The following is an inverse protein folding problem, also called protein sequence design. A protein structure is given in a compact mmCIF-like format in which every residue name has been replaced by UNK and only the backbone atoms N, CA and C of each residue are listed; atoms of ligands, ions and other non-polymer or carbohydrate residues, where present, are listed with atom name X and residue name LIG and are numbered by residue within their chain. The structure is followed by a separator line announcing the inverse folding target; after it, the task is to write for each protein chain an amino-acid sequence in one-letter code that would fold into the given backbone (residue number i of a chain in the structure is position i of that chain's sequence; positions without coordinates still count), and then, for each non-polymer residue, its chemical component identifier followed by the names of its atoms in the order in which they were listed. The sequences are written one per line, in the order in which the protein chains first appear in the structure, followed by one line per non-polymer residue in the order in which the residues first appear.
data_IF_667026671079
#
_entry.id   IF_667026671079
#
_cell.length_a   1.000
_cell.length_b   1.000
_cell.length_c   1.000
_cell.angle_alpha   90.00
_cell.angle_beta   90.00
_cell.angle_gamma   90.00
#
_symmetry.space_group_name_H-M   'P 1'
#
loop_
_entity.id
_entity.type
_entity.pdbx_description
1 polymer ?
#
# COMPACT_ATOMS: atom_id res chain seq x y z
N UNK A 1 5.67 10.29 9.37
CA UNK A 1 4.71 10.30 7.17
C UNK A 1 4.25 8.82 7.30
N UNK A 2 4.29 7.96 7.54
CA UNK A 2 3.86 6.62 7.26
C UNK A 2 2.67 6.11 7.65
N UNK A 3 2.04 6.66 8.91
CA UNK A 3 0.58 7.00 8.99
C UNK A 3 0.03 7.75 8.86
N UNK A 4 0.58 9.02 7.79
CA UNK A 4 -0.84 10.14 6.59
C UNK A 4 -0.98 9.05 5.31
N UNK A 5 -0.06 8.51 5.18
CA UNK A 5 -0.15 7.06 4.09
C UNK A 5 -1.45 6.29 3.91
N UNK A 6 -1.39 5.67 5.18
CA UNK A 6 -2.02 4.80 6.40
C UNK A 6 -3.93 4.88 5.96
N UNK A 7 -3.72 6.58 6.90
CA UNK A 7 -4.99 7.18 6.42
C UNK A 7 -5.63 7.93 5.42
N UNK A 8 -4.68 7.80 4.58
CA UNK A 8 -5.18 8.48 3.06
C UNK A 8 -5.77 7.14 2.90
N UNK A 9 -5.40 5.54 2.94
CA UNK A 9 -5.35 4.20 1.67
C UNK A 9 -6.87 4.57 2.53
N UNK A 10 -7.24 4.58 4.46
CA UNK A 10 -8.17 4.37 4.38
C UNK A 10 -9.31 5.35 4.15
N UNK A 11 -9.11 6.61 3.93
CA UNK A 11 -10.05 7.35 3.75
C UNK A 11 -10.65 7.28 2.07
N UNK A 12 -9.63 6.84 1.23
CA UNK A 12 -10.13 6.28 -0.20
C UNK A 12 -10.60 5.00 -0.10
N UNK A 13 -10.38 4.06 0.57
CA UNK A 13 -11.11 2.88 1.04
C UNK A 13 -13.07 3.47 1.71
N UNK A 14 -12.96 4.36 2.59
CA UNK A 14 -14.23 4.63 2.46
C UNK A 14 -14.92 5.45 1.56
N UNK A 15 -14.45 6.44 0.74
CA UNK A 15 -14.53 7.17 0.11
C UNK A 15 -15.37 6.01 -1.44
N UNK A 16 -14.53 4.91 -1.34
CA UNK A 16 -14.77 3.67 -2.39
C UNK A 16 -16.30 3.09 -1.81
N UNK A 17 -16.24 2.75 -0.99
CA UNK A 17 -17.28 2.32 -0.13
C UNK A 17 -18.40 2.94 -0.25
N UNK A 18 -18.47 4.00 0.36
CA UNK A 18 -19.40 5.16 0.18
C UNK A 18 -20.19 5.56 -1.07
N UNK A 19 -19.51 5.61 -2.24
CA UNK A 19 -19.90 5.86 -3.24
C UNK A 19 -20.46 4.66 -4.20
N UNK A 20 -19.72 3.33 -3.71
CA UNK A 20 -20.12 2.20 -4.30
C UNK A 20 -21.87 2.17 -3.39
N UNK A 21 -22.04 2.10 -1.99
CA UNK A 21 -23.36 2.06 -1.74
C UNK A 21 -24.56 2.96 -2.12
N UNK A 22 -24.18 3.80 -2.79
CA UNK A 22 -25.03 4.69 -3.05
C UNK A 22 -25.73 4.13 -4.83
N UNK A 23 -27.48 4.31 -4.56
CA UNK A 23 -28.05 4.02 -5.76
C UNK A 23 -27.75 4.33 -7.16
N UNK A 24 -26.68 5.01 -7.07
CA UNK A 24 -26.50 5.53 -8.45
C UNK A 24 -25.01 6.40 -8.31
N UNK A 25 -23.78 5.17 -8.46
CA UNK A 25 -22.58 5.89 -8.27
C UNK A 25 -22.01 6.66 -9.28
N UNK A 26 -21.22 7.43 -8.80
CA UNK A 26 -20.99 8.41 -9.79
C UNK A 26 -19.60 7.70 -10.16
N UNK A 27 -19.25 7.42 -11.86
CA UNK A 27 -18.42 6.15 -12.01
C UNK A 27 -17.18 7.51 -12.11
N UNK A 28 -17.02 8.55 -12.18
CA UNK A 28 -15.65 9.50 -12.25
C UNK A 28 -15.32 9.09 -10.43
N UNK A 29 -15.88 9.27 -10.03
CA UNK A 29 -15.20 9.62 -8.22
C UNK A 29 -15.10 7.96 -7.88
N UNK A 30 -15.63 6.88 -8.20
CA UNK A 30 -15.41 5.17 -8.28
C UNK A 30 -13.98 4.95 -8.83
N UNK A 31 -13.62 5.50 -9.93
CA UNK A 31 -12.63 4.96 -10.63
C UNK A 31 -11.24 5.70 -10.14
N UNK A 32 -11.67 7.12 -9.84
CA UNK A 32 -10.95 7.75 -8.40
C UNK A 32 -9.99 7.08 -7.31
N UNK A 33 -11.14 6.51 -6.54
CA UNK A 33 -10.91 6.13 -5.55
C UNK A 33 -10.60 5.06 -5.50
N UNK A 34 -10.80 4.15 -6.63
CA UNK A 34 -10.11 2.54 -6.97
C UNK A 34 -8.80 2.78 -7.34
N UNK A 35 -8.25 3.88 -8.38
CA UNK A 35 -7.05 4.27 -8.72
C UNK A 35 -5.96 4.36 -7.41
N UNK A 36 -6.41 5.39 -6.90
CA UNK A 36 -5.81 5.65 -5.26
C UNK A 36 -5.47 4.59 -4.52
N UNK A 37 -7.41 4.05 -4.24
CA UNK A 37 -6.91 2.83 -3.39
C UNK A 37 -5.67 1.75 -3.55
N UNK A 38 -5.30 1.39 -5.07
CA UNK A 38 -4.44 0.41 -5.88
C UNK A 38 -3.21 0.99 -5.14
N UNK A 39 -3.10 2.20 -5.60
CA UNK A 39 -1.66 3.37 -5.04
C UNK A 39 -1.40 2.84 -3.84
N UNK A 40 -2.06 2.77 -3.18
CA UNK A 40 -1.87 3.16 -1.33
C UNK A 40 -1.90 1.38 -1.08
N UNK A 41 -2.14 0.09 -1.81
CA UNK A 41 -2.32 -1.05 -1.73
C UNK A 41 -0.90 -1.28 -2.00
N UNK A 42 -0.55 -0.97 -3.16
CA UNK A 42 0.54 -1.50 -3.46
C UNK A 42 2.11 -0.68 -2.82
N UNK A 43 1.57 0.29 -2.46
CA UNK A 43 2.73 1.16 -0.96
C UNK A 43 2.92 0.37 -0.06
N UNK A 44 1.41 -0.53 0.57
CA UNK A 44 1.67 -1.09 1.38
C UNK A 44 2.54 -2.07 1.67
N UNK A 45 2.08 -3.43 0.46
CA UNK A 45 2.85 -4.27 -0.16
C UNK A 45 3.98 -4.42 -0.11
N UNK A 46 4.36 -3.42 -0.75
CA UNK A 46 6.11 -3.00 -1.15
C UNK A 46 7.06 -2.64 0.41
N UNK A 47 6.10 -2.44 1.68
CA UNK A 47 6.62 -2.60 2.99
C UNK A 47 6.79 -3.63 3.57
N UNK A 48 6.15 -4.86 3.24
CA UNK A 48 5.85 -5.96 3.65
C UNK A 48 7.25 -6.59 3.02
N UNK A 49 7.91 -6.79 4.26
CA UNK A 49 9.71 -7.34 3.49
C UNK A 49 9.36 -8.82 3.08
N UNK A 50 9.48 -8.49 1.73
CA UNK A 50 9.64 -9.48 0.84
C UNK A 50 10.89 -10.98 2.01
N UNK A 51 10.24 -12.03 1.90
CA UNK A 51 10.80 -13.04 2.72
C UNK A 51 12.18 -13.81 1.74
N UNK A 52 13.09 -12.68 1.62
CA UNK A 52 14.15 -13.00 0.45
C UNK A 52 15.10 -11.77 1.09
N UNK A 53 15.22 -10.98 1.28
CA UNK A 53 16.47 -10.18 1.75
C UNK A 53 16.61 -9.23 3.12
N UNK A 54 17.23 -11.09 3.44
CA UNK A 54 17.42 -10.96 4.98
C UNK A 54 18.89 -11.83 4.68
N UNK A 55 19.15 -12.13 3.45
CA UNK A 55 20.47 -13.31 4.25
C UNK A 55 22.11 -12.20 3.67
N UNK A 56 22.05 -10.78 3.06
CA UNK A 56 23.22 -10.23 2.44
C UNK A 56 23.94 -9.39 3.63
N UNK A 57 23.66 -9.46 4.65
CA UNK A 57 24.24 -8.58 5.51
C UNK A 57 25.33 -8.99 6.51
N UNK A 58 25.56 -10.77 6.44
CA UNK A 58 26.20 -11.45 7.59
C UNK A 58 27.39 -12.03 6.84
N UNK A 59 28.16 -11.57 6.13
CA UNK A 59 29.26 -11.77 5.35
C UNK A 59 30.24 -10.94 5.19
N UNK A 60 30.86 -9.93 6.08
CA UNK A 60 31.74 -9.57 5.86
C UNK A 60 32.15 -9.26 7.46
N UNK A 61 32.93 -10.30 7.97
CA UNK A 61 33.44 -10.42 9.33
C UNK A 61 34.47 -11.60 9.36
N UNK A 62 35.62 -11.89 9.16
CA UNK A 62 36.69 -12.67 9.93
C UNK A 62 36.75 -14.00 9.37
N UNK A 63 38.06 -13.99 8.54
CA UNK A 63 38.46 -15.82 8.83
C UNK A 63 39.55 -16.31 7.25
N UNK A 64 40.76 -15.71 7.68
CA UNK A 64 41.93 -16.40 7.02
C UNK A 64 42.09 -17.15 6.03
N UNK A 65 43.00 -17.03 4.99
CA UNK A 65 44.08 -17.64 4.62
C UNK A 65 45.08 -16.35 3.89
#
# INVERSE_FOLDING_TARGET
MKTIYIILLFGAAFLALFEQSQAKPNMIIMIAAMAAFMIGLMRLMAKVPSKGERQNEEEEGDGTV
#
